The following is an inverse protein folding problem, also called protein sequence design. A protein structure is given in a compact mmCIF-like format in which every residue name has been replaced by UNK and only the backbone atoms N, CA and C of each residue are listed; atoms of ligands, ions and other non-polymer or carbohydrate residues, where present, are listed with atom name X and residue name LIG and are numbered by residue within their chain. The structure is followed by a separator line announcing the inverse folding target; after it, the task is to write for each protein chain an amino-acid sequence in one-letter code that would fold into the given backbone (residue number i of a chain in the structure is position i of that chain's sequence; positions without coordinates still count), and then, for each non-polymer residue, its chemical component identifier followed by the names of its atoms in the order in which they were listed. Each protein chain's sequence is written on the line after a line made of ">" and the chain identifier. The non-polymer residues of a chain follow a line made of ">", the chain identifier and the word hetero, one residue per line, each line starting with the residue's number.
data_IF_286302810963
#
_entry.id   IF_286302810963
#
_cell.length_a   1.000
_cell.length_b   1.000
_cell.length_c   1.000
_cell.angle_alpha   90.00
_cell.angle_beta   90.00
_cell.angle_gamma   90.00
#
_symmetry.space_group_name_H-M   'P 1'
#
loop_
_entity.id
_entity.type
_entity.pdbx_description
1 polymer ?
#
# COMPACT_ATOMS: atom_id res chain seq x y z
N UNK A 1 9.23 -16.03 -25.84
CA UNK A 1 9.49 -15.21 -24.66
C UNK A 1 11.01 -15.06 -24.34
N UNK A 2 11.43 -13.72 -24.35
CA UNK A 2 13.18 -13.72 -24.19
C UNK A 2 12.39 -13.42 -22.29
N UNK A 3 13.40 -14.76 -21.71
CA UNK A 3 13.28 -14.62 -20.23
C UNK A 3 13.77 -13.24 -19.81
N UNK A 4 12.87 -12.67 -18.98
CA UNK A 4 13.88 -11.23 -18.20
C UNK A 4 14.45 -12.29 -17.28
N UNK A 5 16.18 -12.25 -17.14
CA UNK A 5 16.86 -12.28 -15.94
C UNK A 5 16.32 -12.25 -14.66
N UNK A 6 16.48 -13.34 -13.60
CA UNK A 6 15.70 -13.48 -12.47
C UNK A 6 16.31 -11.82 -11.66
N UNK A 7 17.53 -11.63 -12.03
CA UNK A 7 18.13 -10.88 -11.36
C UNK A 7 17.90 -9.08 -11.49
N UNK A 8 17.23 -8.94 -12.94
CA UNK A 8 16.92 -7.71 -13.82
C UNK A 8 15.49 -7.62 -12.99
N UNK A 9 14.28 -8.90 -12.89
CA UNK A 9 13.54 -8.73 -12.02
C UNK A 9 13.18 -8.28 -11.00
N UNK A 10 13.94 -8.72 -10.06
CA UNK A 10 14.18 -8.17 -8.91
C UNK A 10 14.55 -6.92 -8.29
N UNK A 11 15.65 -6.29 -9.25
CA UNK A 11 15.94 -5.07 -9.41
C UNK A 11 14.87 -3.98 -9.65
N UNK A 12 14.20 -4.66 -10.36
CA UNK A 12 13.11 -3.49 -10.90
C UNK A 12 12.19 -4.22 -9.86
N UNK A 13 11.44 -4.82 -9.25
CA UNK A 13 10.53 -4.71 -8.20
C UNK A 13 11.20 -4.03 -6.85
N UNK A 14 12.75 -3.83 -6.92
CA UNK A 14 13.00 -3.38 -5.69
C UNK A 14 12.67 -1.83 -5.61
N UNK A 15 13.39 -1.46 -7.22
CA UNK A 15 13.12 -0.06 -7.64
C UNK A 15 11.65 0.33 -7.31
N UNK A 16 10.51 -0.37 -7.81
CA UNK A 16 9.05 0.39 -7.97
C UNK A 16 8.36 -0.01 -6.07
N UNK A 17 8.91 -0.77 -5.65
CA UNK A 17 9.21 -0.65 -3.86
C UNK A 17 9.46 0.90 -3.03
N UNK A 18 10.70 0.80 -3.68
CA UNK A 18 11.57 1.94 -3.12
C UNK A 18 11.01 3.12 -3.59
N UNK A 19 10.53 3.41 -4.92
CA UNK A 19 9.44 4.66 -5.43
C UNK A 19 8.28 4.53 -5.11
N UNK A 20 7.83 3.87 -5.03
CA UNK A 20 6.26 3.76 -4.05
C UNK A 20 6.66 4.17 -2.73
N UNK A 21 7.28 3.59 -1.62
CA UNK A 21 7.58 4.30 -0.41
C UNK A 21 7.93 5.48 -0.02
N UNK A 22 9.08 5.20 -0.80
CA UNK A 22 9.95 7.02 -0.84
C UNK A 22 9.22 8.31 -0.96
N UNK A 23 8.34 7.90 -2.44
CA UNK A 23 7.59 9.04 -2.68
C UNK A 23 6.30 9.02 -1.65
N UNK A 24 5.60 8.22 -1.22
CA UNK A 24 4.51 8.17 0.08
C UNK A 24 5.10 9.17 1.09
N UNK A 25 6.35 8.46 1.57
CA UNK A 25 6.94 8.93 3.03
C UNK A 25 6.94 10.27 2.61
N UNK A 26 7.71 10.68 1.80
CA UNK A 26 8.27 12.09 1.58
C UNK A 26 7.02 13.31 1.13
N UNK A 27 5.73 12.46 0.38
CA UNK A 27 4.69 13.05 0.29
C UNK A 27 4.05 13.76 1.59
N UNK A 28 3.53 12.29 2.45
CA UNK A 28 3.19 12.92 3.85
C UNK A 28 3.78 13.52 5.08
N UNK A 29 5.11 13.67 4.41
CA UNK A 29 5.71 14.63 5.21
C UNK A 29 5.59 16.89 4.56
N UNK A 30 4.64 16.58 3.22
CA UNK A 30 4.44 17.73 2.72
C UNK A 30 3.26 18.35 2.76
N UNK A 31 2.47 16.97 3.23
CA UNK A 31 0.56 17.16 3.04
C UNK A 31 0.44 17.02 4.60
N UNK A 32 -1.02 17.47 4.60
CA UNK A 32 -1.66 17.90 5.92
C UNK A 32 -1.85 16.23 6.39
N UNK A 33 -1.70 16.14 7.31
CA UNK A 33 -2.17 14.68 8.15
C UNK A 33 -4.13 14.72 8.49
N UNK A 34 -4.70 13.51 7.78
CA UNK A 34 -5.86 13.39 7.67
C UNK A 34 -6.24 12.63 6.36
N UNK A 35 -7.54 11.85 6.47
CA UNK A 35 -7.25 10.54 5.05
C UNK A 35 -7.45 11.81 3.78
N UNK A 36 -7.17 12.91 3.26
CA UNK A 36 -7.09 13.69 2.33
C UNK A 36 -5.79 13.63 2.22
N UNK A 37 -4.84 13.84 3.19
CA UNK A 37 -3.41 14.14 2.63
C UNK A 37 -2.93 12.44 2.41
N UNK A 38 -3.44 11.59 2.66
CA UNK A 38 -3.21 9.91 2.54
C UNK A 38 -3.49 9.33 1.34
N UNK A 39 -4.85 10.10 0.68
CA UNK A 39 -5.18 9.81 -1.06
C UNK A 39 -4.31 10.83 -1.84
N UNK A 40 -3.96 12.14 -1.26
CA UNK A 40 -2.79 12.69 -2.06
C UNK A 40 -1.13 11.99 -2.33
N UNK A 41 -0.95 12.04 -0.61
CA UNK A 41 0.40 10.96 -0.56
C UNK A 41 0.25 9.48 -1.42
N UNK A 42 -0.75 9.34 -1.36
CA UNK A 42 -0.99 7.37 -2.39
C UNK A 42 -1.16 7.89 -3.67
N UNK A 43 -1.82 8.50 -3.93
CA UNK A 43 -1.98 9.10 -5.46
C UNK A 43 -0.80 9.88 -5.76
N UNK A 44 -0.11 10.51 -5.55
CA UNK A 44 1.10 11.11 -5.99
C UNK A 44 2.46 9.83 -5.92
N UNK A 45 2.64 8.72 -5.09
CA UNK A 45 3.37 7.73 -4.97
C UNK A 45 2.75 6.35 -5.57
N UNK A 46 1.46 6.43 -6.50
CA UNK A 46 0.99 5.40 -7.42
C UNK A 46 1.38 5.72 -8.45
N UNK A 47 1.71 7.07 -8.85
CA UNK A 47 1.76 7.85 -10.31
C UNK A 47 3.33 7.38 -10.47
N UNK A 48 4.17 7.83 -9.02
CA UNK A 48 5.36 7.87 -9.61
C UNK A 48 6.14 6.17 -9.76
N UNK A 49 5.05 4.98 -8.88
CA UNK A 49 5.84 3.89 -8.91
C UNK A 49 6.01 3.52 -10.77
N UNK A 50 3.92 4.29 -11.36
CA UNK A 50 3.69 3.59 -12.75
C UNK A 50 4.88 4.13 -14.03
N UNK A 51 5.04 5.84 -13.29
CA UNK A 51 6.02 5.92 -14.45
C UNK A 51 7.50 5.47 -14.39
N UNK A 52 8.16 5.28 -12.97
CA UNK A 52 9.46 4.46 -13.01
C UNK A 52 9.25 2.82 -13.57
N UNK A 53 8.05 2.26 -13.44
CA UNK A 53 8.00 0.88 -13.70
C UNK A 53 7.52 0.69 -15.31
N UNK A 54 7.10 1.70 -15.57
CA UNK A 54 6.61 1.98 -17.64
C UNK A 54 8.08 1.33 -18.45
N UNK A 55 9.14 1.90 -18.23
CA UNK A 55 9.87 1.82 -19.37
C UNK A 55 10.67 0.44 -19.17
N UNK A 56 10.57 -0.47 -18.14
CA UNK A 56 10.88 -1.74 -18.06
C UNK A 56 9.87 -2.84 -18.33
N UNK A 57 8.65 -2.27 -18.81
CA UNK A 57 7.70 -3.36 -19.47
C UNK A 57 7.55 -4.55 -18.11
N UNK A 58 7.77 -4.16 -16.87
CA UNK A 58 7.40 -5.05 -15.60
C UNK A 58 6.12 -5.58 -15.07
N UNK A 59 5.89 -6.36 -14.22
CA UNK A 59 4.86 -6.83 -13.95
C UNK A 59 4.63 -5.88 -12.52
N UNK A 60 4.29 -4.54 -12.57
CA UNK A 60 4.27 -3.95 -11.62
C UNK A 60 3.87 -4.80 -10.03
N UNK A 61 2.78 -6.16 -10.43
CA UNK A 61 2.34 -6.77 -9.46
C UNK A 61 2.54 -8.39 -10.06
N UNK A 62 2.49 -9.11 -9.03
CA UNK A 62 2.97 -10.64 -9.54
C UNK A 62 1.18 -11.46 -10.25
N UNK A 63 0.17 -10.44 -10.09
CA UNK A 63 -1.24 -11.08 -10.36
C UNK A 63 -1.57 -10.11 -11.53
N UNK A 64 -1.07 -9.25 -12.42
CA UNK A 64 -1.33 -8.51 -13.30
C UNK A 64 -0.62 -9.37 -14.63
N UNK A 65 -0.04 -10.58 -14.82
CA UNK A 65 0.36 -11.15 -16.58
C UNK A 65 -0.63 -10.77 -17.03
N UNK A 66 -2.44 -11.38 -17.15
CA UNK A 66 -2.89 -10.93 -18.09
C UNK A 66 -2.98 -9.45 -18.54
N UNK A 67 -2.91 -8.05 -17.45
CA UNK A 67 -2.61 -7.03 -18.18
C UNK A 67 -1.74 -6.30 -19.37
N UNK A 68 -0.27 -7.03 -18.91
CA UNK A 68 0.37 -6.74 -19.83
C UNK A 68 0.33 -7.65 -21.60
N UNK A 69 -0.57 -8.55 -21.58
CA UNK A 69 -0.84 -8.70 -23.21
C UNK A 69 -1.74 -7.65 -23.61
N UNK A 70 -1.76 -6.56 -23.37
CA UNK A 70 -2.58 -5.57 -23.90
C UNK A 70 -2.13 -4.59 -23.91
N UNK A 71 -0.87 -4.40 -24.08
CA UNK A 71 -0.11 -2.98 -24.40
C UNK A 71 -0.21 -2.72 -25.46
N UNK A 72 -1.37 -1.69 -25.89
CA UNK A 72 -1.61 -0.81 -26.96
C UNK A 72 -1.28 0.14 -26.63
N UNK A 73 -0.63 0.93 -28.10
CA UNK A 73 0.02 2.36 -27.87
C UNK A 73 -0.89 2.87 -27.62
N UNK A 74 -0.75 4.26 -26.47
CA UNK A 74 -1.91 5.10 -26.13
C UNK A 74 -2.46 4.73 -24.49
N UNK A 75 -1.84 3.71 -24.19
CA UNK A 75 -2.46 3.10 -22.52
C UNK A 75 -1.72 4.12 -21.69
N UNK A 76 -0.63 5.11 -21.57
CA UNK A 76 0.44 4.88 -20.68
C UNK A 76 -0.74 5.47 -19.26
N UNK A 77 -1.56 6.81 -19.97
CA UNK A 77 -1.69 7.82 -18.86
C UNK A 77 -2.63 6.75 -18.06
N UNK A 78 -3.71 5.37 -18.94
CA UNK A 78 -4.28 4.46 -18.26
C UNK A 78 -3.94 3.69 -17.06
N UNK A 79 -3.00 3.55 -17.24
CA UNK A 79 -1.89 2.84 -15.84
C UNK A 79 -1.52 3.54 -14.81
N UNK A 80 -1.37 5.37 -15.33
CA UNK A 80 -1.33 6.04 -13.93
C UNK A 80 -2.04 5.86 -13.22
N UNK A 81 -3.53 6.49 -14.25
CA UNK A 81 -4.47 7.05 -13.15
C UNK A 81 -4.96 5.63 -12.72
N UNK A 82 -4.77 4.45 -12.98
CA UNK A 82 -5.03 3.52 -12.59
C UNK A 82 -4.04 2.99 -10.90
N UNK A 83 -3.06 2.80 -11.30
CA UNK A 83 -2.39 3.55 -10.34
C UNK A 83 -2.57 4.56 -9.28
N UNK A 84 -2.55 5.60 -9.76
CA UNK A 84 -3.14 7.02 -8.49
C UNK A 84 -3.97 6.34 -7.41
N UNK A 85 -5.27 6.46 -8.26
CA UNK A 85 -6.53 5.92 -8.15
C UNK A 85 -6.20 4.79 -6.68
N UNK A 86 -5.91 3.64 -6.97
CA UNK A 86 -5.75 2.53 -6.28
C UNK A 86 -4.75 2.56 -5.09
N UNK A 87 -3.58 3.71 -5.12
CA UNK A 87 -2.42 3.54 -4.66
C UNK A 87 -3.37 4.72 -3.25
N UNK A 88 -3.91 5.49 -3.94
CA UNK A 88 -4.79 6.68 -3.27
C UNK A 88 -5.51 5.98 -2.11
N UNK A 89 -6.49 4.89 -2.70
CA UNK A 89 -7.34 3.92 -1.63
C UNK A 89 -6.51 3.27 -0.97
N UNK A 90 -5.61 2.72 -1.28
CA UNK A 90 -4.44 1.87 -0.58
C UNK A 90 -3.93 2.00 0.54
N UNK A 91 -3.70 3.80 0.60
CA UNK A 91 -3.11 4.16 1.99
C UNK A 91 -3.81 4.82 2.94
N UNK A 92 -5.37 5.20 1.91
CA UNK A 92 -5.80 6.29 3.11
C UNK A 92 -6.42 5.20 3.60
N UNK A 93 -7.13 3.90 3.17
CA UNK A 93 -7.40 2.39 3.95
C UNK A 93 -6.74 2.43 5.15
N UNK A 94 -5.43 2.12 4.70
CA UNK A 94 -4.56 1.33 5.16
C UNK A 94 -3.89 1.75 6.57
N UNK A 95 -3.74 3.55 6.81
CA UNK A 95 -3.17 4.45 7.51
C UNK A 95 -4.77 4.20 8.46
N UNK A 96 -6.10 4.63 7.83
CA UNK A 96 -7.21 4.67 8.88
C UNK A 96 -7.61 3.32 9.62
N UNK A 97 -6.96 2.10 9.11
CA UNK A 97 -6.95 1.19 9.71
C UNK A 97 -5.64 0.93 10.95
N UNK A 98 -5.23 1.49 10.51
CA UNK A 98 -4.17 1.50 12.01
C UNK A 98 -4.20 2.71 12.85
N UNK A 99 -4.63 3.72 12.34
CA UNK A 99 -5.19 4.85 13.54
C UNK A 99 -5.99 4.19 14.09
N UNK A 100 -6.36 3.98 13.67
CA UNK A 100 -7.81 2.95 14.26
C UNK A 100 -7.97 2.29 15.27
N UNK A 101 -7.16 1.46 15.13
CA UNK A 101 -6.56 0.15 15.60
C UNK A 101 -5.99 0.29 16.94
N UNK A 102 -4.48 1.33 16.56
CA UNK A 102 -3.51 1.80 17.89
C UNK A 102 -4.67 2.82 18.77
N UNK A 103 -5.32 3.61 17.83
CA UNK A 103 -6.13 4.35 19.18
C UNK A 103 -7.04 3.62 20.27
N UNK A 104 -7.51 2.87 19.92
CA UNK A 104 -8.67 1.55 20.50
C UNK A 104 -7.80 1.06 21.38
N UNK A 105 -6.51 0.57 20.97
CA UNK A 105 -5.54 0.17 22.07
C UNK A 105 -5.16 0.37 23.04
N UNK A 106 -4.95 2.01 22.85
CA UNK A 106 -4.65 3.10 23.91
C UNK A 106 -5.13 3.35 24.94
N UNK A 107 -6.86 3.54 24.53
CA UNK A 107 -7.85 3.70 25.16
C UNK A 107 -7.85 2.22 26.03
N UNK A 108 -7.55 0.94 25.62
CA UNK A 108 -7.72 0.00 26.63
C UNK A 108 -6.81 -0.52 27.39
N UNK A 109 -5.69 0.16 26.84
CA UNK A 109 -4.38 0.07 27.95
C UNK A 109 -4.17 1.31 28.83
N UNK A 110 -5.08 2.37 28.94
CA UNK A 110 -5.36 3.05 29.93
C UNK A 110 -6.31 2.66 30.64
N UNK A 111 -7.38 2.06 30.33
CA UNK A 111 -8.82 1.17 31.28
C UNK A 111 -7.77 0.05 31.75
N UNK A 112 -6.59 -0.16 31.49
CA UNK A 112 -6.38 -1.54 32.51
C UNK A 112 -5.03 -0.95 33.36
N UNK A 113 -4.71 0.24 33.37
CA UNK A 113 -3.62 0.67 33.43
C UNK A 113 -2.77 0.55 33.49
N UNK A 114 -2.03 -0.09 31.91
CA UNK A 114 -0.76 -0.67 31.86
C UNK A 114 -0.40 0.35 30.37
N UNK A 115 1.16 0.18 30.06
CA UNK A 115 1.23 1.02 28.47
C UNK A 115 1.63 0.25 27.40
N UNK A 116 1.86 0.65 26.53
CA UNK A 116 1.67 -0.15 25.13
C UNK A 116 3.18 -0.51 25.11
N UNK A 117 3.76 -1.53 24.79
CA UNK A 117 5.36 -1.85 24.63
C UNK A 117 5.59 -0.66 23.29
N UNK A 118 6.87 -0.39 22.83
CA UNK A 118 6.90 0.16 22.03
C UNK A 118 6.64 -0.58 20.44
N UNK A 119 6.49 0.21 19.71
CA UNK A 119 6.26 -0.34 17.92
C UNK A 119 6.80 -1.11 17.57
N UNK A 120 7.93 -0.65 18.02
CA UNK A 120 9.09 -1.81 17.16
C UNK A 120 8.90 -3.09 17.78
N UNK A 121 8.66 -3.27 19.08
CA UNK A 121 8.29 -4.45 19.66
C UNK A 121 7.40 -4.86 19.81
N UNK A 122 6.21 -4.23 19.65
CA UNK A 122 4.73 -4.58 19.35
C UNK A 122 4.77 -5.40 18.47
N UNK A 123 4.00 -7.49 18.64
CA UNK A 123 3.66 -7.79 17.40
C UNK A 123 2.54 -7.27 17.35
N UNK A 124 1.50 -6.82 17.84
CA UNK A 124 0.31 -6.42 17.47
C UNK A 124 0.92 -5.18 16.99
N UNK A 125 1.10 -4.96 16.41
CA UNK A 125 1.34 -3.62 15.51
C UNK A 125 1.87 -3.67 13.97
N UNK A 126 2.76 -4.77 13.92
CA UNK A 126 2.91 -6.10 13.32
C UNK A 126 2.28 -6.79 12.42
N UNK A 127 1.31 -7.16 13.19
CA UNK A 127 0.12 -7.95 12.77
C UNK A 127 -0.94 -6.64 12.20
N UNK A 128 -1.36 -5.62 12.72
CA UNK A 128 -2.41 -4.43 12.28
C UNK A 128 -1.35 -3.82 10.82
N UNK A 129 -0.56 -3.73 11.06
CA UNK A 129 0.28 -3.35 9.84
C UNK A 129 -0.13 -4.46 8.65
N UNK A 130 0.37 -5.73 8.41
CA UNK A 130 -0.02 -6.66 7.63
C UNK A 130 -2.00 -6.67 7.53
N UNK A 131 -2.68 -6.92 8.62
CA UNK A 131 -3.79 -6.81 8.27
C UNK A 131 -4.46 -5.41 7.54
N UNK A 132 -4.10 -4.65 7.91
CA UNK A 132 -4.59 -3.20 7.68
C UNK A 132 -3.95 -2.95 5.63
N UNK A 133 -2.98 -3.54 5.98
CA UNK A 133 -2.22 -3.39 4.05
C UNK A 133 -2.98 -4.77 3.36
N UNK A 134 -3.57 -5.42 4.15
CA UNK A 134 -4.29 -6.24 3.30
C UNK A 134 -5.56 -6.53 2.97
N UNK A 135 -6.58 -5.52 3.95
CA UNK A 135 -7.37 -5.16 3.37
C UNK A 135 -7.91 -3.96 2.91
N UNK A 136 -6.73 -3.06 2.41
CA UNK A 136 -6.40 -1.96 1.80
C UNK A 136 -5.68 -2.34 0.01
N UNK A 137 -5.04 -3.46 0.25
CA UNK A 137 -5.28 -4.12 -1.21
C UNK A 137 -6.54 -4.74 -1.75
N UNK A 138 -7.64 -5.26 -1.19
CA UNK A 138 -8.66 -5.08 -1.54
C UNK A 138 -9.40 -4.05 -2.06
N UNK A 139 -9.44 -2.89 -1.07
CA UNK A 139 -9.77 -1.48 -1.68
C UNK A 139 -9.19 -1.01 -2.65
N UNK A 140 -8.03 -0.87 -2.96
CA UNK A 140 -7.05 -1.04 -3.93
C UNK A 140 -7.78 -1.64 -5.25
N UNK A 141 -8.01 -3.34 -5.34
CA UNK A 141 -9.00 -3.62 -6.02
C UNK A 141 -10.17 -3.31 -6.94
N UNK A 142 -10.83 -3.01 -5.62
CA UNK A 142 -12.34 -1.67 -5.69
C UNK A 142 -11.94 -0.46 -6.31
N UNK A 143 -11.09 0.09 -6.29
CA UNK A 143 -11.04 1.29 -6.67
C UNK A 143 -10.75 1.71 -8.08
N UNK A 144 -9.51 0.22 -8.46
CA UNK A 144 -9.29 0.14 -9.79
C UNK A 144 -9.84 -0.78 -10.67
N UNK A 145 -11.21 -1.31 -10.09
CA UNK A 145 -12.57 -1.85 -11.03
C UNK A 145 -12.65 -0.79 -12.56
N UNK A 146 -13.17 0.29 -12.58
CA UNK A 146 -13.40 0.67 -13.60
C UNK A 146 -12.01 0.67 -14.68
N UNK A 147 -10.89 0.45 -14.27
CA UNK A 147 -10.10 0.35 -15.04
C UNK A 147 -9.20 -0.98 -15.73
N UNK A 148 -10.34 -1.81 -15.57
CA UNK A 148 -10.08 -3.47 -15.73
C UNK A 148 -10.83 -3.19 -17.34
N UNK A 149 -10.50 -4.32 -18.25
CA UNK A 149 -11.04 -4.10 -19.94
C UNK A 149 -11.52 -5.29 -20.21
N UNK A 150 -11.84 -6.68 -18.99
CA UNK A 150 -12.85 -7.57 -19.25
C UNK A 150 -12.73 -8.47 -18.33
N UNK A 151 -13.54 -9.31 -17.92
CA UNK A 151 -14.60 -10.46 -17.38
C UNK A 151 -13.14 -11.41 -16.59
N UNK A 152 -11.36 -11.41 -17.53
CA UNK A 152 -10.70 -12.07 -17.30
C UNK A 152 -9.60 -11.34 -16.31
N UNK A 153 -9.82 -10.04 -16.54
CA UNK A 153 -8.83 -8.99 -15.12
C UNK A 153 -9.83 -8.47 -13.76
N UNK A 154 -11.21 -8.81 -14.25
CA UNK A 154 -12.21 -8.48 -13.02
C UNK A 154 -12.45 -9.31 -12.28
N UNK A 155 -11.65 -9.27 -10.66
CA UNK A 155 -11.62 -10.75 -9.19
C UNK A 155 -13.55 -10.68 -9.64
N UNK A 156 -14.14 -9.91 -9.55
CA UNK A 156 -15.45 -10.01 -9.28
C UNK A 156 -16.00 -11.16 -10.49
N UNK A 157 -15.80 -11.03 -11.81
CA UNK A 157 -16.18 -11.71 -12.84
C UNK A 157 -15.62 -13.34 -13.05
N UNK A 158 -14.00 -13.43 -12.55
CA UNK A 158 -13.37 -14.77 -12.80
C UNK A 158 -13.66 -15.87 -11.73
N UNK A 159 -13.47 -17.50 -12.44
CA UNK A 159 -14.12 -18.02 -11.84
C UNK A 159 -12.54 -18.20 -10.54
N UNK A 160 -10.95 -17.52 -11.03
CA UNK A 160 -10.33 -17.68 -10.04
C UNK A 160 -10.36 -16.32 -9.03
N UNK A 161 -11.43 -15.50 -8.98
CA UNK A 161 -11.52 -14.16 -8.10
C UNK A 161 -11.04 -14.34 -7.10
N UNK A 162 -11.56 -15.16 -6.27
CA UNK A 162 -11.07 -15.44 -4.51
C UNK A 162 -10.01 -15.65 -4.94
N UNK A 163 -9.18 -16.65 -5.66
CA UNK A 163 -7.95 -16.39 -5.23
C UNK A 163 -6.80 -15.20 -5.76
N UNK A 164 -7.32 -14.61 -6.62
CA UNK A 164 -6.88 -13.31 -6.84
C UNK A 164 -7.08 -12.07 -5.52
N UNK A 165 -8.00 -12.25 -5.11
CA UNK A 165 -8.37 -11.70 -3.96
C UNK A 165 -7.77 -12.28 -2.40
N UNK A 166 -7.91 -13.16 -2.40
CA UNK A 166 -6.87 -13.86 -1.15
C UNK A 166 -4.95 -13.21 -1.58
N UNK A 167 -4.86 -13.24 -2.99
CA UNK A 167 -3.32 -12.73 -3.34
C UNK A 167 -2.94 -11.01 -3.19
N UNK A 168 -4.23 -10.91 -3.40
CA UNK A 168 -3.67 -9.60 -3.36
C UNK A 168 -3.70 -8.93 -1.80
N UNK A 169 -4.58 -9.51 -0.48
CA UNK A 169 -4.62 -9.59 0.15
C UNK A 169 -3.21 -9.76 1.46
N UNK A 170 -2.59 -11.18 0.67
CA UNK A 170 -1.63 -11.03 1.18
C UNK A 170 0.04 -10.12 0.37
N UNK A 171 -0.46 -10.22 -0.46
CA UNK A 171 0.91 -9.37 -1.40
C UNK A 171 0.72 -7.81 -0.36
N UNK A 172 -0.23 -7.50 -0.49
CA UNK A 172 -0.36 -6.19 -0.15
C UNK A 172 -0.56 -5.74 1.68
N UNK A 173 -0.52 -6.77 2.76
CA UNK A 173 -0.17 -7.06 3.63
C UNK A 173 1.24 -7.69 4.08
N UNK A 174 1.89 -7.89 3.22
CA UNK A 174 3.23 -8.13 3.52
C UNK A 174 4.11 -7.24 3.22
N UNK A 175 3.27 -6.35 1.96
CA UNK A 175 4.29 -5.03 1.62
C UNK A 175 4.20 -3.48 2.98
N UNK A 176 2.88 -4.04 3.47
CA UNK A 176 2.97 -2.75 4.56
C UNK A 176 3.33 -3.41 5.79
N UNK A 177 3.71 -4.68 6.40
CA UNK A 177 4.36 -5.43 6.73
C UNK A 177 5.75 -4.99 7.10
N UNK A 178 6.39 -4.97 5.26
CA UNK A 178 7.44 -4.81 5.06
C UNK A 178 7.81 -2.84 5.29
N UNK A 179 6.59 -1.94 5.09
CA UNK A 179 6.53 -0.60 5.52
C UNK A 179 6.67 -0.49 6.87
N UNK A 180 5.91 -0.90 7.81
CA UNK A 180 5.96 -0.95 8.96
C UNK A 180 7.23 -1.36 9.88
N UNK A 181 8.05 -2.22 9.31
CA UNK A 181 9.04 -2.62 9.65
C UNK A 181 10.86 -1.80 9.07
N UNK A 182 10.31 -0.90 8.28
CA UNK A 182 10.90 -0.02 7.86
C UNK A 182 10.91 1.45 8.79
N UNK A 183 9.37 1.93 8.26
CA UNK A 183 9.13 2.53 9.42
C UNK A 183 9.81 2.99 11.10
N UNK A 184 9.81 1.81 11.54
CA UNK A 184 10.36 1.42 12.85
C UNK A 184 11.81 1.29 12.70
N UNK A 185 12.90 0.61 12.02
CA UNK A 185 14.29 0.89 11.80
C UNK A 185 14.89 2.01 11.55
N UNK A 186 14.25 2.70 10.34
CA UNK A 186 14.48 4.09 10.49
C UNK A 186 14.33 5.53 11.02
N UNK A 187 13.37 4.76 12.00
CA UNK A 187 12.77 6.17 12.95
C UNK A 187 12.19 7.52 11.76
N UNK A 188 11.11 6.35 11.01
CA UNK A 188 11.01 7.96 9.66
C UNK A 188 9.42 7.82 9.89
N UNK A 189 8.60 8.19 11.12
CA UNK A 189 7.68 8.49 11.36
C UNK A 189 7.64 10.26 11.51
N UNK A 190 6.48 10.28 10.62
CA UNK A 190 6.32 11.39 9.48
C UNK A 190 5.76 12.38 11.27
N UNK A 191 4.85 11.65 11.39
CA UNK A 191 3.82 12.60 11.85
C UNK A 191 4.05 12.19 13.42
N UNK A 192 5.05 12.34 14.76
CA UNK A 192 4.86 11.86 15.89
C UNK A 192 3.60 12.34 16.93
N UNK A 193 3.49 13.70 16.41
CA UNK A 193 2.31 14.43 16.82
C UNK A 193 0.68 14.15 16.64
N UNK A 194 0.66 12.62 15.60
CA UNK A 194 -0.41 12.21 15.60
C UNK A 194 -0.66 10.99 16.70
N UNK A 195 0.08 10.77 17.33
CA UNK A 195 -0.03 10.04 18.22
C UNK A 195 0.42 10.55 20.06
N UNK A 196 1.06 11.46 19.36
CA UNK A 196 1.84 12.27 21.04
C UNK A 196 0.78 13.08 21.81
N UNK A 197 -0.67 13.63 21.06
CA UNK A 197 -1.70 14.26 21.40
C UNK A 197 -2.57 12.82 22.18
N UNK A 198 -2.58 11.89 21.78
CA UNK A 198 -3.11 10.54 22.17
C UNK A 198 -2.47 10.36 23.89
N UNK A 199 -1.08 10.36 23.44
CA UNK A 199 -0.20 9.84 24.89
C UNK A 199 -0.48 11.19 25.84
N UNK A 200 -0.01 12.41 25.49
CA UNK A 200 -0.18 13.30 26.62
C UNK A 200 -1.91 14.35 26.82
N UNK A 201 -2.89 13.08 26.60
CA UNK A 201 -4.15 13.52 27.11
C UNK A 201 -4.18 13.32 28.87
N UNK A 202 -3.15 12.93 29.10
CA UNK A 202 -3.02 12.67 31.00
C UNK A 202 -3.00 13.85 31.66
#
# INVERSE_FOLDING_TARGET
>A
MPAIPLTIQLGTEALSILALYGVYTQSQHHLPPGPYGQVMAGATAGTALALTAMPFNTPIFPETSVEHRAGLPGQGWRNVAKAASGYACFFAVAEGLRTGIYKARLVDASRKGSQLPPRSEDPQWHLTNFFAGGVAGLAYRAATLPFFKGPLENPLLTKSGVGILIGSFVAMGSLMAGFGWADTAFNLEVHPEKWGKVEQSQ
#
